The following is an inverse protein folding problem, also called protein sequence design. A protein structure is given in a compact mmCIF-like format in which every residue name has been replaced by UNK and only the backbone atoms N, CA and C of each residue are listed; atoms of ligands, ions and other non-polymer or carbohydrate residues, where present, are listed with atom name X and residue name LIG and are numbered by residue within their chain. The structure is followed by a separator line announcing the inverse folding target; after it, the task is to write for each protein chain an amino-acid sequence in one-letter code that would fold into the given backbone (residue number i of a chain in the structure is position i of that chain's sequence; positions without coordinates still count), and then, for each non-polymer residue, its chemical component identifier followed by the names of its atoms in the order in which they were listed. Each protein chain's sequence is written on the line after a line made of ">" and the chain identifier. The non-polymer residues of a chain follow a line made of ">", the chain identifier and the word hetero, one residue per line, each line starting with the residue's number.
data_IF_205960335773
#
_entry.id   IF_205960335773
#
_cell.length_a   1.000
_cell.length_b   1.000
_cell.length_c   1.000
_cell.angle_alpha   90.00
_cell.angle_beta   90.00
_cell.angle_gamma   90.00
#
_symmetry.space_group_name_H-M   'P 1'
#
loop_
_entity.id
_entity.type
_entity.pdbx_description
1 polymer ?
#
# COMPACT_ATOMS: atom_id res chain seq x y z
N UNK A 1 52.92 -3.94 74.73
CA UNK A 1 52.65 -3.57 73.67
C UNK A 1 53.56 -4.13 72.39
N UNK A 2 52.38 -4.46 71.93
CA UNK A 2 52.75 -5.09 69.93
C UNK A 2 54.38 -5.90 69.68
N UNK A 3 54.30 -7.06 69.41
CA UNK A 3 53.47 -7.92 67.96
C UNK A 3 54.13 -8.34 67.25
N UNK A 4 53.70 -9.30 67.44
CA UNK A 4 54.19 -10.75 66.52
C UNK A 4 54.34 -10.58 65.09
N UNK A 5 54.70 -11.09 64.45
CA UNK A 5 54.74 -10.78 62.68
C UNK A 5 55.54 -11.98 62.35
N UNK A 6 55.03 -13.62 61.94
CA UNK A 6 55.50 -14.48 61.41
C UNK A 6 54.61 -14.50 60.30
N UNK A 7 55.32 -14.64 58.85
CA UNK A 7 54.69 -14.79 57.49
C UNK A 7 54.01 -16.25 57.27
N UNK A 8 52.99 -16.48 57.38
CA UNK A 8 52.60 -18.13 56.71
C UNK A 8 52.89 -18.45 55.15
N UNK A 9 53.82 -19.35 54.72
CA UNK A 9 53.95 -20.29 53.11
C UNK A 9 52.74 -20.84 53.54
N UNK A 10 51.30 -20.11 51.88
CA UNK A 10 50.79 -20.89 51.56
C UNK A 10 51.21 -21.39 50.40
N UNK A 11 51.09 -22.90 50.10
CA UNK A 11 51.32 -23.99 49.09
C UNK A 11 50.23 -23.73 47.83
N UNK A 12 50.72 -23.76 46.51
CA UNK A 12 50.02 -23.50 45.74
C UNK A 12 48.92 -24.99 46.12
N UNK A 13 47.85 -23.99 45.75
CA UNK A 13 46.62 -25.18 45.43
C UNK A 13 46.04 -24.71 43.58
N UNK A 14 46.22 -25.98 43.24
CA UNK A 14 45.44 -25.72 41.38
C UNK A 14 44.07 -25.21 41.22
N UNK A 15 44.08 -24.15 40.68
CA UNK A 15 42.86 -23.87 40.64
C UNK A 15 41.86 -25.25 39.07
N UNK A 16 41.49 -26.01 39.91
CA UNK A 16 39.48 -26.27 39.64
C UNK A 16 39.08 -26.03 37.93
N UNK A 17 39.05 -26.70 37.07
CA UNK A 17 38.40 -26.52 35.88
C UNK A 17 37.56 -24.60 36.01
N UNK A 18 38.48 -24.27 34.52
CA UNK A 18 38.17 -23.37 34.18
C UNK A 18 37.22 -24.01 33.06
N UNK A 19 35.48 -23.77 32.83
CA UNK A 19 34.81 -24.15 32.43
C UNK A 19 35.01 -23.01 31.02
N UNK A 20 35.34 -23.34 30.10
CA UNK A 20 35.23 -22.22 29.12
C UNK A 20 34.08 -21.56 28.50
N UNK A 21 33.78 -20.85 28.36
CA UNK A 21 32.69 -19.84 27.84
C UNK A 21 32.29 -20.89 26.84
N UNK A 22 31.26 -21.40 26.62
CA UNK A 22 30.92 -22.18 25.42
C UNK A 22 30.35 -20.95 24.47
N UNK A 23 31.25 -21.03 23.57
CA UNK A 23 31.36 -19.58 22.30
C UNK A 23 29.17 -19.95 22.01
N UNK A 24 28.33 -19.26 22.91
CA UNK A 24 27.38 -19.06 22.13
C UNK A 24 27.56 -18.74 20.49
N UNK A 25 27.84 -19.33 19.31
CA UNK A 25 28.08 -19.43 18.08
C UNK A 25 26.29 -18.88 18.05
N UNK A 26 25.56 -17.39 17.77
CA UNK A 26 24.30 -17.17 17.80
C UNK A 26 24.23 -17.63 16.05
N UNK A 27 23.31 -18.25 15.82
CA UNK A 27 23.68 -18.47 14.37
C UNK A 27 23.11 -17.30 13.58
N UNK A 28 23.59 -16.91 12.55
CA UNK A 28 24.25 -15.94 11.64
C UNK A 28 22.53 -15.36 11.42
N UNK A 29 21.77 -14.50 12.09
CA UNK A 29 20.38 -14.14 11.84
C UNK A 29 19.96 -14.51 10.68
N UNK A 30 18.78 -15.42 10.32
CA UNK A 30 17.34 -15.29 9.95
C UNK A 30 17.11 -13.84 10.28
N UNK A 31 17.01 -13.63 9.20
CA UNK A 31 16.11 -11.68 9.60
C UNK A 31 15.14 -11.81 9.92
N UNK A 32 14.95 -11.48 11.48
CA UNK A 32 14.60 -11.36 12.23
C UNK A 32 12.68 -11.38 12.00
N UNK A 33 12.01 -12.56 11.85
CA UNK A 33 10.24 -12.10 11.41
C UNK A 33 10.27 -10.56 11.66
N UNK A 34 9.74 -9.91 11.51
CA UNK A 34 9.14 -8.65 11.62
C UNK A 34 8.14 -9.02 12.79
N UNK A 35 8.22 -8.56 13.86
CA UNK A 35 6.94 -8.71 15.18
C UNK A 35 5.96 -8.01 14.65
N UNK A 36 5.24 -8.47 13.57
CA UNK A 36 4.25 -7.71 13.20
C UNK A 36 3.08 -8.29 14.19
N UNK A 37 2.14 -7.68 15.16
CA UNK A 37 1.29 -8.75 15.87
C UNK A 37 -0.48 -7.45 15.88
N UNK A 38 -0.93 -7.54 14.39
CA UNK A 38 -1.90 -6.80 14.45
C UNK A 38 -3.33 -7.17 15.54
N UNK A 39 -4.09 -6.19 15.86
CA UNK A 39 -5.00 -6.75 16.19
C UNK A 39 -6.44 -7.16 15.84
N UNK A 40 -6.38 -7.44 14.54
CA UNK A 40 -7.37 -7.84 13.64
C UNK A 40 -6.99 -9.50 12.92
N UNK A 41 -7.78 -10.32 12.63
CA UNK A 41 -7.17 -11.35 12.16
C UNK A 41 -7.56 -12.23 10.34
N UNK A 42 -6.82 -12.45 9.67
CA UNK A 42 -7.00 -13.37 8.24
C UNK A 42 -8.63 -12.73 8.05
N UNK A 43 -9.36 -13.36 8.74
CA UNK A 43 -10.95 -13.16 8.24
C UNK A 43 -11.43 -11.34 8.32
N UNK A 44 -10.97 -10.57 9.28
CA UNK A 44 -11.11 -9.20 9.06
C UNK A 44 -10.45 -8.36 8.05
N UNK A 45 -9.48 -9.10 7.51
CA UNK A 45 -9.06 -8.79 5.86
C UNK A 45 -9.63 -9.23 4.88
N UNK A 46 -10.20 -10.45 4.82
CA UNK A 46 -10.60 -11.29 4.04
C UNK A 46 -12.01 -10.52 3.87
N UNK A 47 -12.69 -10.25 5.15
CA UNK A 47 -13.82 -9.43 5.33
C UNK A 47 -13.90 -8.00 4.37
N UNK A 48 -12.83 -6.82 4.69
CA UNK A 48 -12.20 -6.19 3.60
C UNK A 48 -12.66 -5.91 2.70
N UNK A 49 -12.10 -7.04 1.73
CA UNK A 49 -11.96 -7.31 0.52
C UNK A 49 -13.53 -7.87 0.09
N UNK A 50 -13.89 -8.73 0.56
CA UNK A 50 -15.30 -8.92 0.07
C UNK A 50 -16.26 -7.78 0.20
N UNK A 51 -16.72 -7.31 1.19
CA UNK A 51 -16.49 -5.21 1.57
C UNK A 51 -17.01 -4.62 0.60
N UNK A 52 -15.40 -4.72 -0.21
CA UNK A 52 -15.00 -3.62 -0.58
C UNK A 52 -15.88 -4.05 -2.14
N UNK A 53 -16.00 -5.22 -2.63
CA UNK A 53 -16.48 -5.92 -3.91
C UNK A 53 -17.82 -5.70 -3.84
N UNK A 54 -18.71 -5.95 -2.86
CA UNK A 54 -20.40 -5.67 -2.49
C UNK A 54 -20.29 -4.65 -2.34
N UNK A 55 -19.93 -3.28 -1.87
CA UNK A 55 -19.90 -1.89 -1.52
C UNK A 55 -20.08 -1.84 -2.76
N UNK A 56 -18.46 -2.01 -3.41
CA UNK A 56 -18.78 -1.50 -4.97
C UNK A 56 -19.83 -1.68 -5.79
N UNK A 57 -20.47 -2.77 -5.97
CA UNK A 57 -21.46 -3.27 -6.75
C UNK A 57 -22.71 -2.20 -6.13
N UNK A 58 -23.03 -2.18 -5.24
CA UNK A 58 -24.12 -2.11 -4.54
C UNK A 58 -23.95 -0.47 -4.55
N UNK A 59 -23.31 0.61 -4.15
CA UNK A 59 -23.30 1.94 -4.84
C UNK A 59 -23.27 2.38 -5.95
N UNK A 60 -22.25 1.53 -6.67
CA UNK A 60 -22.30 1.71 -8.19
C UNK A 60 -24.04 1.76 -8.51
N UNK A 61 -24.98 0.65 -8.23
CA UNK A 61 -25.95 0.62 -8.66
C UNK A 61 -26.89 1.47 -8.28
N UNK A 62 -26.91 1.76 -7.14
CA UNK A 62 -27.76 3.25 -6.14
C UNK A 62 -27.07 4.45 -6.19
N UNK A 63 -26.19 4.88 -6.41
CA UNK A 63 -25.69 6.10 -7.76
C UNK A 63 -26.04 6.19 -8.24
N UNK A 64 -25.93 4.96 -9.96
CA UNK A 64 -26.81 5.17 -10.93
C UNK A 64 -28.03 5.31 -10.64
N UNK A 65 -28.77 4.50 -10.26
CA UNK A 65 -30.57 4.67 -9.84
C UNK A 65 -30.73 5.48 -9.61
N UNK A 66 -30.37 6.59 -8.54
CA UNK A 66 -30.74 7.90 -8.14
C UNK A 66 -30.10 8.75 -8.98
N UNK A 67 -29.31 8.64 -9.99
CA UNK A 67 -28.90 9.85 -10.79
C UNK A 67 -29.77 9.75 -11.97
N UNK A 68 -30.29 8.33 -12.28
CA UNK A 68 -31.15 7.89 -13.86
C UNK A 68 -32.46 8.71 -13.25
N UNK A 69 -33.13 8.46 -11.87
CA UNK A 69 -34.37 8.68 -11.21
C UNK A 69 -34.23 10.64 -10.97
N UNK A 70 -33.44 10.98 -10.74
CA UNK A 70 -33.30 12.45 -10.27
C UNK A 70 -32.95 13.43 -11.64
N UNK A 71 -31.72 13.17 -12.37
CA UNK A 71 -31.16 14.12 -13.23
C UNK A 71 -31.18 13.37 -14.84
N UNK A 72 -31.85 12.21 -14.98
CA UNK A 72 -31.77 11.59 -16.19
C UNK A 72 -32.75 10.24 -16.41
N UNK A 73 -34.31 10.78 -16.70
CA UNK A 73 -35.46 9.66 -16.38
C UNK A 73 -35.43 9.28 -17.65
N UNK A 74 -34.98 9.61 -18.99
CA UNK A 74 -34.95 8.94 -20.31
C UNK A 74 -34.23 8.61 -20.93
N UNK A 75 -32.85 8.46 -19.88
CA UNK A 75 -31.48 7.52 -20.51
C UNK A 75 -31.36 6.41 -19.99
N UNK A 76 -31.02 5.40 -20.44
CA UNK A 76 -30.97 4.14 -20.34
C UNK A 76 -30.04 3.85 -18.95
N UNK A 77 -30.30 3.31 -18.57
CA UNK A 77 -29.61 2.93 -17.09
C UNK A 77 -28.20 2.23 -17.13
N UNK A 78 -27.74 1.12 -17.94
CA UNK A 78 -26.38 1.25 -18.26
C UNK A 78 -25.71 2.32 -18.67
N UNK A 79 -26.07 3.58 -19.52
CA UNK A 79 -25.56 4.32 -19.78
C UNK A 79 -25.00 5.21 -18.50
N UNK A 80 -25.83 5.67 -17.54
CA UNK A 80 -25.64 6.35 -16.45
C UNK A 80 -24.73 6.05 -15.73
N UNK A 81 -24.85 4.36 -15.30
CA UNK A 81 -23.55 3.40 -14.73
C UNK A 81 -22.57 3.52 -15.26
N UNK A 82 -21.82 4.22 -16.76
CA UNK A 82 -20.99 4.33 -17.15
C UNK A 82 -20.42 6.33 -17.36
N UNK A 83 -21.15 6.45 -16.49
CA UNK A 83 -20.70 8.23 -16.22
C UNK A 83 -19.73 7.94 -15.25
N UNK A 84 -18.41 8.61 -15.90
CA UNK A 84 -17.23 9.13 -14.73
C UNK A 84 -17.86 9.46 -13.55
N UNK A 85 -18.44 10.48 -13.54
CA UNK A 85 -19.19 11.23 -12.26
C UNK A 85 -19.87 10.35 -10.94
N UNK A 86 -20.76 9.23 -11.77
CA UNK A 86 -21.27 8.15 -11.23
C UNK A 86 -20.26 6.65 -10.39
N UNK A 87 -19.88 7.22 -11.42
CA UNK A 87 -18.21 5.86 -10.76
C UNK A 87 -17.45 6.71 -10.14
N UNK A 88 -17.10 8.20 -10.42
CA UNK A 88 -16.16 8.57 -8.74
C UNK A 88 -17.04 8.71 -7.34
N UNK A 89 -18.76 8.98 -7.53
CA UNK A 89 -19.65 9.25 -6.32
C UNK A 89 -19.50 7.86 -5.71
N UNK A 90 -19.72 7.24 -6.61
CA UNK A 90 -19.81 5.62 -5.89
C UNK A 90 -18.36 5.39 -5.35
N UNK A 91 -17.68 5.28 -5.86
CA UNK A 91 -16.07 4.83 -5.18
C UNK A 91 -15.77 5.69 -4.39
N UNK A 92 -15.98 7.05 -3.85
CA UNK A 92 -16.00 7.85 -2.53
C UNK A 92 -17.17 7.27 -1.90
N UNK A 93 -17.92 6.54 -1.58
CA UNK A 93 -19.18 6.04 -0.90
C UNK A 93 -18.07 4.95 -0.19
N UNK A 94 -17.32 4.03 -1.24
CA UNK A 94 -16.90 2.88 -0.67
C UNK A 94 -16.33 3.10 0.44
N UNK A 95 -14.97 3.92 -0.33
CA UNK A 95 -13.87 4.26 0.27
C UNK A 95 -14.07 5.07 1.76
N UNK A 96 -15.59 5.67 2.29
CA UNK A 96 -15.90 6.20 3.20
C UNK A 96 -16.02 5.12 4.70
N UNK A 97 -16.48 3.92 3.84
CA UNK A 97 -17.59 2.63 4.74
C UNK A 97 -16.43 1.98 4.77
N UNK A 98 -15.36 1.56 3.86
CA UNK A 98 -14.23 0.67 4.11
C UNK A 98 -13.35 1.36 4.94
N UNK A 99 -13.28 2.91 4.98
CA UNK A 99 -12.38 3.70 6.11
C UNK A 99 -13.04 3.12 7.44
N UNK A 100 -14.36 3.35 7.67
CA UNK A 100 -14.97 3.66 8.84
C UNK A 100 -14.69 2.04 9.46
N UNK A 101 -14.57 0.91 8.43
CA UNK A 101 -14.74 -0.36 8.98
C UNK A 101 -13.71 -0.72 9.69
N UNK A 102 -12.45 -0.17 8.61
CA UNK A 102 -10.89 -0.26 9.23
C UNK A 102 -10.78 0.31 10.08
N UNK A 103 -11.48 1.76 10.67
CA UNK A 103 -11.14 2.05 11.73
C UNK A 103 -11.39 1.29 13.05
N UNK A 104 -12.77 0.86 13.11
CA UNK A 104 -13.67 0.23 14.04
C UNK A 104 -12.72 -1.33 13.86
N UNK A 105 -12.29 -1.69 12.99
CA UNK A 105 -11.86 -3.64 13.15
C UNK A 105 -10.13 -3.01 14.24
N UNK A 106 -9.36 -1.72 13.28
CA UNK A 106 -8.09 -1.96 14.29
C UNK A 106 -8.09 -1.37 15.75
N UNK A 107 -9.25 -0.61 15.81
CA UNK A 107 -9.32 0.17 17.38
C UNK A 107 -10.04 -0.53 18.15
N UNK A 108 -11.03 -1.77 17.79
CA UNK A 108 -11.19 -2.84 18.81
C UNK A 108 -10.45 -3.13 19.68
N UNK A 109 -9.28 -2.80 20.34
CA UNK A 109 -8.76 -3.64 21.47
C UNK A 109 -8.91 -1.89 22.34
N UNK A 110 -9.18 -1.80 23.59
CA UNK A 110 -9.35 -0.52 24.38
C UNK A 110 -8.43 0.16 24.36
N UNK A 111 -7.86 1.33 24.52
CA UNK A 111 -6.14 2.02 24.28
C UNK A 111 -5.49 2.20 23.24
N UNK A 112 -5.99 1.22 21.84
CA UNK A 112 -5.24 1.49 20.31
C UNK A 112 -6.06 2.61 20.09
N UNK A 113 -5.21 3.45 19.46
CA UNK A 113 -5.33 4.42 17.92
C UNK A 113 -5.04 3.96 16.74
N UNK A 114 -6.46 4.24 15.74
CA UNK A 114 -5.92 4.20 14.15
C UNK A 114 -4.80 3.41 14.03
N UNK A 115 -3.73 5.08 13.96
CA UNK A 115 -2.62 5.08 12.76
C UNK A 115 -1.30 4.34 13.45
N UNK A 116 -1.35 4.34 14.93
CA UNK A 116 -0.54 3.52 15.46
C UNK A 116 -0.43 1.98 15.09
N UNK A 117 -1.93 1.61 15.18
CA UNK A 117 -2.42 0.02 15.02
C UNK A 117 -1.60 -0.44 13.40
N UNK A 118 -1.96 0.85 12.21
CA UNK A 118 -1.48 0.27 11.15
C UNK A 118 0.05 0.99 11.04
N UNK A 119 0.66 1.09 11.84
CA UNK A 119 1.90 1.78 11.81
C UNK A 119 2.08 3.06 10.68
N UNK A 120 1.29 3.82 11.51
CA UNK A 120 1.06 5.07 10.22
C UNK A 120 2.40 5.58 10.83
N UNK A 121 3.35 5.54 10.78
CA UNK A 121 4.98 5.99 11.00
C UNK A 121 5.33 7.04 9.78
N UNK A 122 4.71 8.85 10.50
CA UNK A 122 5.29 9.78 9.67
C UNK A 122 7.12 9.84 9.10
N UNK A 123 7.52 9.92 8.29
CA UNK A 123 9.03 9.98 8.15
C UNK A 123 9.38 11.64 8.47
N UNK A 124 9.73 12.30 9.93
CA UNK A 124 10.94 13.34 9.78
C UNK A 124 11.72 13.43 9.06
N UNK A 125 12.17 12.24 8.18
CA UNK A 125 13.51 12.53 7.69
C UNK A 125 13.27 11.82 6.67
N UNK A 126 14.42 11.87 5.03
CA UNK A 126 14.31 11.45 4.22
C UNK A 126 13.47 11.01 3.43
N UNK A 127 11.84 11.96 3.44
CA UNK A 127 11.04 11.91 2.93
C UNK A 127 11.68 12.45 1.33
N UNK A 128 12.53 13.52 0.75
CA UNK A 128 13.16 12.95 -0.35
C UNK A 128 13.45 12.12 -0.92
N UNK A 129 13.81 11.29 -0.06
CA UNK A 129 14.64 9.89 -0.64
C UNK A 129 13.61 8.62 -0.80
N UNK A 130 12.17 8.91 -0.41
CA UNK A 130 11.31 8.67 -0.48
C UNK A 130 10.56 8.77 -1.65
N UNK A 131 10.33 9.89 -1.95
CA UNK A 131 9.77 11.02 -3.09
C UNK A 131 10.90 10.41 -4.12
N UNK A 132 12.22 10.35 -4.54
CA UNK A 132 13.31 10.17 -5.21
C UNK A 132 13.01 8.51 -5.36
N UNK A 133 12.69 7.76 -4.76
CA UNK A 133 12.12 6.31 -5.06
C UNK A 133 10.81 5.81 -5.89
N UNK A 134 10.11 6.71 -5.27
CA UNK A 134 8.82 6.75 -6.54
C UNK A 134 9.23 7.31 -7.87
N UNK A 135 9.56 8.57 -8.05
CA UNK A 135 10.29 8.90 -9.29
C UNK A 135 10.83 7.88 -9.80
N UNK A 136 11.38 7.41 -9.32
CA UNK A 136 12.79 6.02 -10.02
C UNK A 136 12.27 5.18 -10.48
N UNK A 137 11.39 4.80 -9.44
CA UNK A 137 10.83 3.40 -9.87
C UNK A 137 9.61 3.92 -11.06
N UNK A 138 8.70 5.22 -11.41
CA UNK A 138 8.14 5.48 -12.33
C UNK A 138 8.80 5.32 -14.01
N UNK A 139 10.42 5.94 -13.55
CA UNK A 139 11.20 6.16 -15.09
C UNK A 139 11.47 4.96 -15.09
N UNK A 140 11.51 3.61 -14.27
CA UNK A 140 12.37 2.41 -14.39
C UNK A 140 11.32 1.65 -15.01
N UNK A 141 9.79 1.29 -14.32
CA UNK A 141 8.82 0.61 -14.64
C UNK A 141 8.25 1.30 -16.22
N UNK A 142 8.40 2.32 -16.30
CA UNK A 142 7.85 3.18 -17.32
C UNK A 142 8.89 2.21 -18.66
N UNK A 143 10.23 2.20 -18.76
CA UNK A 143 11.34 1.81 -19.69
C UNK A 143 10.64 0.26 -19.40
N UNK A 144 10.21 -0.35 -18.73
CA UNK A 144 10.03 -1.55 -18.75
C UNK A 144 8.92 -2.35 -19.54
N UNK A 145 7.99 -0.96 -19.44
CA UNK A 145 6.34 -1.34 -20.05
C UNK A 145 6.56 -0.77 -21.47
N UNK A 146 7.97 -0.38 -22.24
CA UNK A 146 8.05 0.03 -23.22
C UNK A 146 8.30 -1.24 -24.43
N UNK A 147 8.83 -2.24 -23.49
CA UNK A 147 9.23 -3.69 -24.38
C UNK A 147 8.24 -4.66 -23.73
N UNK A 148 6.66 -4.57 -23.30
CA UNK A 148 5.53 -5.14 -22.71
C UNK A 148 4.55 -4.65 -24.15
N UNK A 149 4.02 -5.10 -24.35
CA UNK A 149 2.60 -5.27 -25.16
C UNK A 149 1.65 -4.77 -24.52
N UNK A 150 1.62 -2.98 -24.32
CA UNK A 150 0.63 -2.72 -23.91
C UNK A 150 -0.66 -2.28 -24.63
N UNK A 151 -1.69 -2.32 -24.15
CA UNK A 151 -3.12 -1.73 -24.89
C UNK A 151 -2.93 -0.47 -25.08
N UNK A 152 -3.76 -0.36 -26.37
CA UNK A 152 -3.61 0.96 -27.43
C UNK A 152 -4.86 1.71 -26.82
N UNK A 153 -5.84 1.16 -25.71
CA UNK A 153 -6.70 2.15 -25.14
C UNK A 153 -7.17 1.41 -23.75
N UNK A 154 -7.00 2.41 -22.96
CA UNK A 154 -7.71 2.10 -21.87
C UNK A 154 -9.13 2.80 -21.20
N UNK A 155 -9.88 2.05 -20.78
CA UNK A 155 -11.14 2.01 -20.07
C UNK A 155 -11.26 3.30 -19.26
N UNK A 156 -9.65 3.67 -18.54
CA UNK A 156 -9.16 5.47 -18.05
C UNK A 156 -8.66 6.14 -18.87
N UNK A 157 -9.19 6.36 -20.29
CA UNK A 157 -9.16 7.22 -21.05
C UNK A 157 -10.44 7.76 -21.02
N UNK A 158 -11.61 7.75 -20.66
CA UNK A 158 -12.75 8.05 -20.55
C UNK A 158 -12.59 9.50 -19.49
N UNK A 159 -12.28 9.17 -18.40
CA UNK A 159 -11.70 10.19 -17.75
C UNK A 159 -11.03 11.70 -17.81
N UNK A 160 -10.50 11.65 -19.00
CA UNK A 160 -9.75 12.36 -19.67
C UNK A 160 -10.93 13.00 -21.49
N UNK A 161 -11.83 13.08 -21.15
CA UNK A 161 -12.98 13.55 -22.06
C UNK A 161 -13.28 14.72 -21.37
N UNK A 162 -13.18 15.36 -20.25
CA UNK A 162 -13.60 16.40 -19.50
C UNK A 162 -12.75 17.05 -18.59
N UNK A 163 -11.74 18.39 -18.79
CA UNK A 163 -11.18 18.63 -18.16
C UNK A 163 -11.50 18.71 -15.89
N UNK A 164 -12.73 18.87 -15.99
CA UNK A 164 -13.16 18.53 -14.31
C UNK A 164 -13.04 17.13 -14.27
N UNK A 165 -13.55 16.00 -15.03
CA UNK A 165 -13.11 14.32 -14.77
C UNK A 165 -11.37 14.38 -14.57
N UNK A 166 -10.38 14.93 -15.53
CA UNK A 166 -9.41 15.07 -15.54
C UNK A 166 -8.55 15.22 -13.92
N UNK A 167 -9.50 16.82 -13.64
CA UNK A 167 -8.82 17.14 -12.53
C UNK A 167 -8.88 15.92 -11.39
N UNK A 168 -10.46 15.76 -11.45
CA UNK A 168 -11.07 14.64 -10.17
C UNK A 168 -10.66 13.41 -10.24
N UNK A 169 -9.65 12.51 -11.29
CA UNK A 169 -9.31 11.35 -11.50
C UNK A 169 -7.68 11.90 -10.88
N UNK A 170 -7.57 12.81 -11.20
CA UNK A 170 -5.72 13.04 -10.79
C UNK A 170 -5.24 13.59 -9.44
N UNK A 171 -6.42 13.46 -8.61
CA UNK A 171 -6.65 14.29 -7.47
C UNK A 171 -6.62 12.94 -6.48
N UNK A 172 -7.83 11.80 -6.96
CA UNK A 172 -8.23 11.09 -6.81
C UNK A 172 -6.89 10.00 -7.17
N UNK A 173 -6.09 9.53 -8.20
CA UNK A 173 -5.10 8.68 -8.42
C UNK A 173 -4.02 8.90 -7.48
N UNK A 174 -3.55 10.36 -7.12
CA UNK A 174 -2.72 10.83 -6.48
C UNK A 174 -2.59 10.84 -5.31
N UNK A 175 -3.90 10.53 -4.76
CA UNK A 175 -3.79 10.83 -3.16
C UNK A 175 -4.63 9.42 -2.00
N UNK A 176 -6.16 9.81 -2.58
CA UNK A 176 -7.50 9.01 -2.10
C UNK A 176 -7.23 7.54 -2.14
N UNK A 177 -7.08 7.57 -3.71
CA UNK A 177 -6.76 5.85 -3.99
C UNK A 177 -5.09 5.54 -3.65
N UNK A 178 -4.33 5.88 -3.57
CA UNK A 178 -3.27 5.65 -2.62
C UNK A 178 -3.10 5.30 -1.28
N UNK A 179 -3.62 6.43 -0.45
CA UNK A 179 -4.47 6.04 0.80
C UNK A 179 -4.96 5.07 1.08
N UNK A 180 -5.84 4.89 0.32
CA UNK A 180 -7.07 3.40 0.44
C UNK A 180 -6.41 2.11 0.31
N UNK A 181 -5.61 2.11 -0.31
CA UNK A 181 -4.37 1.01 -1.43
C UNK A 181 -3.64 1.17 -0.32
N UNK A 182 -2.71 1.68 0.38
CA UNK A 182 -1.85 1.67 1.42
C UNK A 182 -2.13 1.05 2.36
N UNK A 183 -3.11 1.33 2.88
CA UNK A 183 -4.44 1.11 4.36
C UNK A 183 -4.75 -0.14 4.11
N UNK A 184 -5.39 -0.88 2.79
CA UNK A 184 -5.96 -1.63 2.57
C UNK A 184 -4.63 -3.43 2.93
N UNK A 185 -3.77 -2.76 1.83
CA UNK A 185 -2.66 -3.98 1.80
C UNK A 185 -1.46 -3.98 2.82
N UNK A 186 -1.24 -2.95 3.40
CA UNK A 186 0.30 -2.52 3.80
C UNK A 186 -0.10 -2.62 5.08
N UNK A 187 -1.45 -1.81 5.58
CA UNK A 187 -2.10 -1.52 6.93
C UNK A 187 -2.31 -2.79 7.12
N UNK A 188 -3.24 -3.44 6.33
CA UNK A 188 -4.02 -4.16 7.26
C UNK A 188 -3.93 -6.19 6.37
N UNK A 189 -3.26 -6.39 5.31
CA UNK A 189 -2.86 -7.50 5.10
C UNK A 189 -1.56 -7.71 5.17
N UNK A 190 -0.95 -6.74 4.82
CA UNK A 190 0.88 -7.08 4.85
C UNK A 190 0.96 -7.29 6.87
N UNK A 191 0.68 -7.02 7.34
CA UNK A 191 0.90 -7.51 8.78
C UNK A 191 0.54 -9.08 8.99
N UNK A 192 -0.40 -9.60 9.07
CA UNK A 192 -1.31 -10.81 9.00
C UNK A 192 -0.06 -11.74 8.03
N UNK A 193 0.11 -11.46 7.29
CA UNK A 193 1.28 -12.38 6.00
C UNK A 193 2.73 -12.31 7.17
N UNK A 194 3.36 -10.98 7.19
CA UNK A 194 4.82 -10.92 8.10
C UNK A 194 4.46 -11.98 9.51
N UNK A 195 3.51 -12.05 9.96
CA UNK A 195 3.35 -12.90 11.12
C UNK A 195 3.62 -14.46 11.40
N UNK A 196 3.21 -15.04 9.64
CA UNK A 196 3.16 -15.78 9.78
C UNK A 196 3.76 -16.82 8.79
N UNK A 197 4.82 -15.92 7.84
CA UNK A 197 5.39 -15.78 6.64
C UNK A 197 6.51 -15.15 6.82
N UNK A 198 7.97 -15.66 5.87
CA UNK A 198 9.04 -14.96 6.46
C UNK A 198 9.03 -13.66 5.47
N UNK A 199 9.64 -12.57 5.54
CA UNK A 199 9.24 -11.36 5.11
C UNK A 199 9.25 -11.22 3.29
N UNK A 200 10.10 -12.22 2.64
CA UNK A 200 9.98 -12.44 1.05
C UNK A 200 8.50 -12.97 0.56
N UNK A 201 8.00 -13.59 1.63
CA UNK A 201 7.26 -14.32 1.03
C UNK A 201 5.98 -13.45 1.44
N UNK A 202 6.32 -12.68 2.72
CA UNK A 202 5.03 -11.59 2.56
C UNK A 202 5.12 -10.15 2.02
N UNK A 203 5.80 -9.83 1.22
CA UNK A 203 6.09 -9.06 0.45
C UNK A 203 5.39 -9.13 -1.04
N UNK A 204 5.69 -10.61 -1.08
CA UNK A 204 5.28 -11.32 -2.73
C UNK A 204 3.47 -11.62 -2.27
N UNK A 205 3.25 -11.60 -1.61
CA UNK A 205 1.42 -12.25 -1.36
C UNK A 205 1.06 -11.11 -0.88
N UNK A 206 1.72 -10.08 -0.50
CA UNK A 206 0.40 -8.38 -0.17
C UNK A 206 0.88 -7.64 -2.15
N UNK A 207 1.97 -8.01 -2.34
CA UNK A 207 2.25 -7.46 -4.30
C UNK A 207 0.73 -8.18 -4.98
N UNK A 208 0.62 -9.12 -4.82
CA UNK A 208 0.03 -10.15 -6.13
C UNK A 208 -1.48 -9.84 -5.71
N UNK A 209 -2.21 -9.58 -4.48
CA UNK A 209 -3.54 -9.11 -4.67
C UNK A 209 -3.85 -8.21 -5.13
N UNK A 210 -2.82 -6.92 -4.68
CA UNK A 210 -2.99 -5.84 -5.32
C UNK A 210 -2.62 -5.20 -6.44
N UNK A 211 -2.36 -6.17 -7.07
CA UNK A 211 -2.19 -6.00 -8.34
C UNK A 211 -3.47 -6.96 -9.17
N UNK A 212 -3.80 -8.01 -8.85
CA UNK A 212 -4.75 -8.70 -9.37
C UNK A 212 -6.22 -7.79 -9.44
N UNK A 213 -6.56 -7.30 -8.40
CA UNK A 213 -7.84 -5.87 -8.21
C UNK A 213 -7.55 -5.20 -9.59
N UNK A 214 -6.54 -4.97 -10.10
CA UNK A 214 -6.58 -3.77 -11.07
C UNK A 214 -6.56 -4.36 -12.56
N UNK A 215 -7.03 -6.04 -12.66
CA UNK A 215 -6.93 -6.52 -13.79
C UNK A 215 -8.12 -5.69 -14.97
N UNK A 216 -8.85 -5.38 -14.08
CA UNK A 216 -10.55 -5.38 -14.64
C UNK A 216 -10.28 -3.80 -15.26
N UNK A 217 -9.67 -3.34 -14.70
CA UNK A 217 -9.29 -1.72 -15.12
C UNK A 217 -8.75 -1.58 -16.49
N UNK A 218 -7.55 -2.94 -16.45
CA UNK A 218 -6.96 -3.04 -17.90
C UNK A 218 -7.31 -3.94 -18.66
N UNK A 219 -7.99 -4.61 -18.28
CA UNK A 219 -8.41 -5.85 -19.60
C UNK A 219 -7.11 -6.91 -19.91
N UNK A 220 -5.68 -6.66 -19.26
CA UNK A 220 -4.59 -6.82 -20.20
C UNK A 220 -3.81 -7.27 -18.67
N UNK A 221 -3.04 -8.39 -18.84
CA UNK A 221 -2.01 -8.82 -18.15
C UNK A 221 -0.71 -7.52 -18.07
N UNK A 222 -0.33 -7.08 -19.06
CA UNK A 222 1.01 -6.40 -19.10
C UNK A 222 0.46 -5.20 -18.43
N UNK A 223 -0.12 -4.47 -18.19
CA UNK A 223 -0.25 -3.12 -16.95
C UNK A 223 -0.19 -4.10 -15.70
N UNK A 224 -0.98 -5.28 -15.57
CA UNK A 224 -1.12 -5.57 -14.57
C UNK A 224 0.31 -6.69 -13.60
N UNK A 225 0.87 -6.81 -14.50
CA UNK A 225 2.49 -7.00 -13.95
C UNK A 225 3.48 -5.61 -13.67
N UNK A 226 3.28 -4.36 -14.24
CA UNK A 226 3.45 -3.02 -13.96
C UNK A 226 2.87 -2.92 -12.76
N UNK A 227 1.64 -3.10 -12.44
CA UNK A 227 1.32 -2.67 -10.84
C UNK A 227 1.35 -3.80 -10.13
N UNK A 228 1.90 -4.92 -10.17
CA UNK A 228 2.96 -6.01 -9.43
C UNK A 228 3.82 -5.44 -8.91
N UNK A 229 4.70 -4.70 -9.76
CA UNK A 229 6.34 -4.42 -9.71
C UNK A 229 6.34 -2.98 -8.56
N UNK A 230 5.43 -2.08 -8.81
CA UNK A 230 4.80 -1.16 -8.21
C UNK A 230 4.64 -1.79 -6.80
N UNK A 231 3.61 -2.71 -6.54
CA UNK A 231 3.34 -3.41 -5.70
C UNK A 231 4.65 -4.07 -4.31
N UNK A 232 5.43 -4.57 -5.34
CA UNK A 232 6.58 -5.03 -4.30
C UNK A 232 7.19 -4.49 -3.85
N UNK A 233 7.64 -3.05 -5.31
CA UNK A 233 8.26 -1.96 -4.27
C UNK A 233 8.10 -1.11 -2.75
N UNK A 234 6.55 -0.83 -2.84
CA UNK A 234 5.93 -0.26 -2.09
C UNK A 234 5.85 -1.17 -0.98
N UNK A 235 5.61 -2.54 -1.04
CA UNK A 235 5.81 -3.50 0.07
C UNK A 235 7.16 -3.44 0.48
N UNK A 236 8.05 -3.56 0.12
CA UNK A 236 9.67 -3.37 0.23
C UNK A 236 9.96 -1.99 1.04
N UNK A 237 9.30 -1.12 0.72
CA UNK A 237 9.33 0.28 1.74
C UNK A 237 8.20 0.13 2.78
N UNK A 238 7.56 -0.46 3.00
CA UNK A 238 6.33 -0.64 3.99
C UNK A 238 7.14 -1.83 4.88
N UNK A 239 8.01 -2.50 4.60
CA UNK A 239 8.76 -3.60 5.17
C UNK A 239 10.43 -3.37 5.81
N UNK A 240 10.84 -2.23 5.18
CA UNK A 240 11.96 -1.85 5.30
C UNK A 240 11.88 -1.08 6.30
N UNK A 241 11.05 0.42 6.36
CA UNK A 241 10.76 1.85 7.23
C UNK A 241 9.96 1.37 8.12
N UNK A 242 9.24 0.14 8.16
CA UNK A 242 8.13 -0.40 9.30
C UNK A 242 7.22 0.72 9.20
N UNK A 243 6.69 1.29 8.09
CA UNK A 243 5.52 2.80 7.90
C UNK A 243 4.91 2.69 6.53
N UNK A 244 3.89 2.64 6.86
CA UNK A 244 2.51 2.92 5.69
C UNK A 244 2.75 4.05 5.15
N UNK A 245 2.86 5.31 6.07
CA UNK A 245 3.13 6.51 5.48
C UNK A 245 3.67 6.82 4.69
N UNK A 246 5.19 5.97 4.92
CA UNK A 246 6.40 5.95 3.63
C UNK A 246 6.33 5.11 2.40
N UNK A 247 4.81 4.08 2.47
CA UNK A 247 4.82 3.69 1.43
C UNK A 247 3.93 4.34 0.61
N UNK A 248 3.32 5.06 1.32
CA UNK A 248 2.18 6.58 0.84
C UNK A 248 2.71 7.11 0.08
N UNK A 249 3.82 7.59 0.21
CA UNK A 249 4.53 9.09 -0.09
C UNK A 249 5.09 8.18 -1.22
N UNK A 250 5.80 7.46 -1.27
CA UNK A 250 6.29 6.92 -2.57
C UNK A 250 5.77 6.24 -3.24
N UNK A 251 4.36 5.98 -3.08
CA UNK A 251 2.90 5.85 -4.17
C UNK A 251 2.45 6.83 -4.52
N UNK A 252 2.11 7.90 -4.02
CA UNK A 252 1.90 9.21 -4.68
C UNK A 252 3.10 9.90 -5.63
N UNK A 253 3.87 9.74 -4.79
CA UNK A 253 5.05 10.15 -5.86
C UNK A 253 5.13 9.85 -7.25
N UNK A 254 4.96 8.36 -6.93
CA UNK A 254 4.85 7.66 -8.41
C UNK A 254 3.30 7.76 -9.42
N UNK A 255 2.48 7.64 -8.69
CA UNK A 255 1.11 8.24 -9.34
C UNK A 255 1.36 9.84 -9.57
N UNK A 256 1.97 10.58 -8.84
CA UNK A 256 2.12 12.62 -8.80
C UNK A 256 3.13 11.80 -10.27
N UNK A 257 3.95 11.51 -10.57
CA UNK A 257 4.88 11.55 -11.78
C UNK A 257 4.19 11.27 -13.11
N UNK A 258 3.18 10.15 -12.62
CA UNK A 258 2.55 9.87 -13.81
C UNK A 258 1.40 10.51 -14.89
N UNK A 259 0.69 11.10 -13.41
CA UNK A 259 -0.07 12.55 -13.89
C UNK A 259 0.31 13.58 -14.23
N UNK A 260 1.40 13.69 -13.68
CA UNK A 260 1.97 15.12 -14.37
C UNK A 260 2.55 14.89 -15.65
N UNK A 261 3.11 13.99 -16.19
CA UNK A 261 3.38 13.72 -17.50
C UNK A 261 2.13 13.73 -18.33
N UNK A 262 0.55 13.43 -18.31
CA UNK A 262 -0.23 13.18 -18.74
C UNK A 262 -0.80 15.18 -18.65
N UNK A 263 -0.84 15.47 -17.50
CA UNK A 263 -0.67 16.96 -17.40
C UNK A 263 -0.10 18.12 -18.25
N UNK A 264 0.90 17.91 -18.53
CA UNK A 264 1.76 18.37 -19.35
C UNK A 264 1.63 17.91 -20.97
N UNK A 265 1.84 16.92 -20.76
CA UNK A 265 1.33 16.16 -22.41
C UNK A 265 0.09 17.22 -22.79
N UNK A 266 -1.00 17.40 -22.22
CA UNK A 266 -1.97 17.88 -22.26
C UNK A 266 -2.62 19.59 -22.64
N UNK A 267 -1.07 19.80 -22.08
CA UNK A 267 -0.88 21.35 -21.44
C UNK A 267 -2.29 21.87 -20.51
N UNK A 268 -2.03 21.28 -19.13
CA UNK A 268 -2.62 21.37 -18.07
C UNK A 268 -4.27 20.68 -18.93
N UNK A 269 -4.64 19.85 -18.63
CA UNK A 269 -6.05 18.90 -19.55
C UNK A 269 -6.28 20.10 -20.11
N UNK A 270 -5.88 21.01 -20.98
CA UNK A 270 -6.65 21.86 -21.87
C UNK A 270 -7.12 21.12 -23.56
N UNK A 271 -6.13 20.41 -23.62
CA UNK A 271 -5.50 19.16 -24.89
C UNK A 271 -5.83 17.88 -24.72
N UNK A 272 -6.89 17.62 -24.64
CA UNK A 272 -7.29 16.38 -24.19
C UNK A 272 -7.24 15.74 -25.28
N UNK A 273 -7.83 15.68 -26.38
CA UNK A 273 -7.68 15.01 -27.38
C UNK A 273 -6.25 14.52 -28.34
N UNK A 274 -5.49 15.13 -27.46
CA UNK A 274 -4.13 14.74 -27.64
C UNK A 274 -4.03 12.71 -26.74
N UNK A 275 -5.15 12.72 -26.04
CA UNK A 275 -4.54 11.30 -25.35
C UNK A 275 -5.33 10.15 -26.23
N UNK A 276 -6.04 10.57 -26.97
CA UNK A 276 -6.85 9.38 -27.92
C UNK A 276 -6.56 9.67 -29.09
N UNK A 277 -5.22 10.08 -29.72
CA UNK A 277 -4.53 9.70 -30.84
C UNK A 277 -3.94 8.54 -30.60
#
# INVERSE_FOLDING_TARGET
>A
MSSNSEWPQATLGAPENAMLPESSATPLNAPEALSENPTWSGWDVVKIFVMAIVLLIGCLLGVALATKLIAFPHTKFMVVMAFPLVNFVAQMLVYLALLAYMMRVATRREGTEFWSSIRWNWPLHGIGGLVLTGIVSFVALFAIAHLLPMPKKSPFEQFFTRPLDAYAIAVLAVSIGPLMEELAFRGFLYPILARRLNVRTAILFTALPFALIHYPEYGSWSPVLIVFLVGLVLTVVRAWRQSVAAGFIVHAAYNGVQMAVVFVATGGFRHLEKMTQ
#
